data_IF_701755759731
#
_entry.id   IF_701755759731
#
_cell.length_a   1.000
_cell.length_b   1.000
_cell.length_c   1.000
_cell.angle_alpha   90.00
_cell.angle_beta   90.00
_cell.angle_gamma   90.00
#
_symmetry.space_group_name_H-M   'P 1'
#
loop_
_entity.id
_entity.type
_entity.pdbx_description
1 polymer ?
#
# COMPACT_ATOMS: atom_id res chain seq x y z
N UNK A 1 -1.10 8.01 -2.87
CA UNK A 1 -1.31 9.31 -3.66
C UNK A 1 -0.01 9.88 -4.22
N UNK A 2 0.18 10.99 -4.99
CA UNK A 2 1.10 11.72 -5.45
C UNK A 2 0.73 13.43 -5.14
N UNK A 3 1.41 13.99 -4.52
CA UNK A 3 1.22 15.58 -3.79
C UNK A 3 2.56 16.25 -4.54
N UNK A 4 1.92 17.43 -4.59
CA UNK A 4 3.33 18.42 -4.91
C UNK A 4 4.26 18.72 -4.21
N UNK A 5 5.40 19.11 -4.95
CA UNK A 5 6.73 18.75 -4.02
C UNK A 5 6.98 19.86 -2.98
N UNK A 6 6.33 20.70 -3.32
CA UNK A 6 6.33 22.37 -2.60
C UNK A 6 5.36 22.84 -1.86
N UNK A 7 3.94 22.24 -2.18
CA UNK A 7 2.84 22.38 -1.18
C UNK A 7 1.91 21.00 -1.40
N UNK A 8 2.29 20.13 -0.38
CA UNK A 8 1.88 19.32 -0.12
C UNK A 8 0.15 18.83 -0.04
N UNK A 9 -0.10 19.80 0.29
CA UNK A 9 -1.31 20.17 0.48
C UNK A 9 -2.45 19.72 -0.97
N UNK A 10 -1.65 20.17 -1.66
CA UNK A 10 -2.07 19.78 -3.35
C UNK A 10 -1.91 18.75 -3.62
N UNK A 11 -2.91 17.65 -4.01
CA UNK A 11 -2.84 16.39 -4.32
C UNK A 11 -3.03 16.62 -6.18
N UNK A 12 -1.59 15.93 -6.52
CA UNK A 12 -1.43 15.69 -7.63
C UNK A 12 -2.51 14.66 -8.53
N UNK A 13 -2.61 13.51 -7.46
CA UNK A 13 -2.73 11.99 -8.46
C UNK A 13 -3.18 11.47 -7.29
N UNK A 14 -4.50 10.94 -7.06
CA UNK A 14 -5.16 9.84 -6.17
C UNK A 14 -5.38 8.90 -7.34
N UNK A 15 -5.60 7.15 -6.86
CA UNK A 15 -5.67 6.02 -7.89
C UNK A 15 -7.39 5.93 -7.05
N UNK A 16 -8.19 5.27 -8.32
CA UNK A 16 -9.56 4.76 -7.58
C UNK A 16 -9.99 3.61 -7.28
N UNK A 17 -8.94 3.05 -6.68
CA UNK A 17 -8.76 1.88 -6.62
C UNK A 17 -7.30 1.28 -5.95
N UNK A 18 -7.88 0.66 -4.50
CA UNK A 18 -6.73 0.26 -3.61
C UNK A 18 -5.46 -0.20 -4.49
N UNK A 19 -3.84 0.02 -4.53
CA UNK A 19 -2.67 -0.86 -4.85
C UNK A 19 -2.77 -2.21 -4.32
N UNK A 20 -3.10 -2.50 -3.10
CA UNK A 20 -3.28 -3.89 -2.46
C UNK A 20 -4.48 -3.91 -1.59
N UNK A 21 -5.06 -4.90 -1.78
CA UNK A 21 -5.79 -5.13 -0.62
C UNK A 21 -5.95 -6.90 0.17
N UNK A 22 -6.26 -7.02 1.26
CA UNK A 22 -5.87 -8.26 1.78
C UNK A 22 -6.08 -9.02 0.98
N UNK A 23 -4.81 -10.45 0.59
CA UNK A 23 -5.50 -11.71 0.27
C UNK A 23 -4.85 -12.56 1.17
N UNK A 24 -3.97 -12.91 1.42
CA UNK A 24 -3.29 -13.88 2.28
C UNK A 24 -4.29 -14.27 3.63
N UNK A 25 -4.37 -15.45 3.87
CA UNK A 25 -5.01 -16.35 4.90
C UNK A 25 -4.26 -15.32 6.21
N UNK A 26 -3.35 -14.85 6.57
CA UNK A 26 -3.06 -14.32 7.71
C UNK A 26 -3.21 -12.50 7.86
N UNK A 27 -3.99 -12.02 6.69
CA UNK A 27 -4.43 -10.78 6.50
C UNK A 27 -6.21 -10.80 6.17
N UNK A 28 -7.03 -12.43 5.69
CA UNK A 28 -8.16 -12.80 6.10
C UNK A 28 -8.16 -12.48 7.02
N UNK A 29 -8.97 -14.28 7.48
CA UNK A 29 -9.62 -14.92 8.44
C UNK A 29 -8.99 -15.75 9.43
N UNK A 30 -7.10 -16.10 9.01
CA UNK A 30 -6.80 -16.75 9.69
C UNK A 30 -6.91 -18.10 9.86
N UNK A 31 -6.77 -18.54 10.33
CA UNK A 31 -7.11 -20.40 10.86
C UNK A 31 -7.18 -20.68 12.23
N UNK A 32 -7.53 -22.19 12.62
CA UNK A 32 -7.39 -22.32 14.14
C UNK A 32 -5.90 -22.07 15.83
N UNK A 33 -4.94 -22.50 13.83
CA UNK A 33 -3.55 -22.07 14.88
C UNK A 33 -2.92 -21.48 14.51
N UNK A 34 -3.20 -20.72 13.45
CA UNK A 34 -2.33 -18.90 13.19
C UNK A 34 -4.12 -17.59 13.06
N UNK A 35 -4.35 -17.74 14.26
CA UNK A 35 -5.74 -16.67 14.24
C UNK A 35 -5.22 -15.37 13.63
N UNK A 36 -6.40 -14.23 13.60
CA UNK A 36 -6.09 -13.13 13.89
C UNK A 36 -6.68 -12.27 14.46
N UNK A 37 -6.64 -11.09 14.71
CA UNK A 37 -7.42 -10.54 15.85
C UNK A 37 -8.48 -9.36 15.26
N UNK A 38 -8.32 -9.09 13.95
CA UNK A 38 -9.29 -8.00 12.99
C UNK A 38 -9.05 -8.86 11.71
N UNK A 39 -10.22 -8.85 10.84
CA UNK A 39 -10.29 -10.12 9.57
C UNK A 39 -10.62 -8.84 8.85
N UNK A 40 -9.47 -9.41 7.55
CA UNK A 40 -9.50 -8.59 6.22
C UNK A 40 -8.98 -7.61 6.48
N UNK A 41 -7.94 -7.28 7.12
CA UNK A 41 -6.77 -5.89 7.11
C UNK A 41 -5.29 -6.38 6.85
N UNK A 42 -5.52 -5.26 6.12
CA UNK A 42 -3.92 -4.97 5.81
C UNK A 42 -3.56 -3.06 6.19
N UNK A 43 -2.65 -2.90 7.00
CA UNK A 43 -2.53 -1.52 7.45
C UNK A 43 -1.07 -1.17 7.14
N UNK A 44 -0.22 -0.31 6.91
CA UNK A 44 0.86 0.45 6.02
C UNK A 44 1.22 1.50 7.42
N UNK A 45 2.24 0.83 7.51
CA UNK A 45 2.87 1.21 8.97
C UNK A 45 4.77 2.24 8.45
N UNK A 46 5.19 1.43 7.78
CA UNK A 46 6.67 1.99 7.03
C UNK A 46 7.06 1.60 6.31
N UNK A 47 7.63 2.72 5.41
CA UNK A 47 8.75 2.09 4.05
C UNK A 47 10.23 2.23 4.07
N UNK A 48 11.01 1.22 3.47
CA UNK A 48 12.55 1.56 3.40
C UNK A 48 12.18 1.62 1.83
N UNK A 49 13.03 2.83 1.25
CA UNK A 49 13.48 2.60 -0.30
C UNK A 49 14.96 2.05 -0.84
N UNK A 50 15.45 1.12 -1.03
CA UNK A 50 16.94 0.68 -1.16
C UNK A 50 16.90 0.51 -2.81
N UNK A 51 17.72 1.17 -3.55
CA UNK A 51 18.43 0.66 -4.84
C UNK A 51 16.97 0.37 -5.65
N UNK A 52 16.20 1.69 -5.79
CA UNK A 52 15.01 1.30 -6.29
C UNK A 52 13.60 0.40 -6.14
N UNK A 53 14.06 -0.43 -4.72
CA UNK A 53 12.96 -1.34 -4.20
C UNK A 53 12.47 -0.52 -2.81
N UNK A 54 11.31 -0.33 -3.45
CA UNK A 54 10.14 -0.39 -2.04
C UNK A 54 9.60 -1.10 -1.42
N UNK A 55 10.14 -0.87 -0.25
CA UNK A 55 9.95 -2.32 1.13
C UNK A 55 8.66 -1.86 1.68
N UNK A 56 7.97 -2.28 2.04
CA UNK A 56 6.48 -1.43 2.91
C UNK A 56 6.45 -2.83 4.23
N UNK A 57 6.29 -2.58 5.65
CA UNK A 57 6.29 -2.86 6.73
C UNK A 57 4.60 -2.51 6.60
N UNK A 58 4.04 -4.08 6.74
CA UNK A 58 2.33 -3.72 7.09
C UNK A 58 2.05 -4.63 8.01
N UNK A 59 0.99 -4.19 9.07
CA UNK A 59 0.05 -4.86 10.05
C UNK A 59 -0.61 -5.50 9.28
N UNK A 60 -1.00 -6.92 9.81
CA UNK A 60 -2.46 -7.48 8.81
C UNK A 60 -3.09 -8.34 10.19
N UNK A 61 -4.22 -8.69 9.82
CA UNK A 61 -5.21 -9.00 10.72
C UNK A 61 -5.04 -8.61 12.07
N UNK A 62 -4.41 -7.05 12.48
CA UNK A 62 -4.34 -6.79 13.62
C UNK A 62 -3.05 -7.38 14.63
N UNK A 63 -2.55 -8.64 14.02
CA UNK A 63 -2.07 -9.88 14.81
C UNK A 63 -0.62 -9.58 14.14
N UNK A 64 -0.16 -9.79 12.98
CA UNK A 64 1.06 -9.90 12.50
C UNK A 64 1.71 -8.77 11.89
N UNK A 65 3.36 -9.02 11.21
CA UNK A 65 3.80 -8.14 10.32
C UNK A 65 3.71 -8.44 9.10
N UNK A 66 3.61 -8.11 7.95
CA UNK A 66 3.85 -8.45 6.80
C UNK A 66 4.94 -7.20 5.88
N UNK A 67 5.47 -8.37 4.98
CA UNK A 67 6.30 -7.18 3.94
C UNK A 67 6.32 -7.41 2.85
N UNK A 68 5.52 -6.30 2.29
CA UNK A 68 5.44 -6.04 0.62
C UNK A 68 6.45 -5.69 0.27
N UNK A 69 6.53 -5.67 -1.10
CA UNK A 69 7.78 -4.17 -2.17
C UNK A 69 7.34 -4.74 -4.02
N UNK A 70 8.01 -3.80 -4.19
CA UNK A 70 7.95 -3.63 -5.64
C UNK A 70 9.01 -2.71 -6.00
N UNK A 71 8.58 -2.29 -7.30
CA UNK A 71 9.96 -1.04 -7.61
C UNK A 71 9.41 0.03 -7.59
N UNK A 72 10.35 0.84 -6.86
CA UNK A 72 9.38 2.62 -7.01
C UNK A 72 9.04 2.99 -8.07
N UNK A 73 9.85 3.31 -9.25
CA UNK A 73 9.31 3.68 -10.62
C UNK A 73 8.62 3.25 -10.81
N UNK A 74 8.17 1.81 -10.95
CA UNK A 74 7.21 1.47 -11.27
C UNK A 74 5.76 2.06 -10.50
N UNK A 75 6.16 1.85 -9.27
CA UNK A 75 4.82 2.48 -8.09
C UNK A 75 4.47 4.06 -8.97
N UNK A 76 5.61 4.84 -9.12
CA UNK A 76 4.88 6.08 -9.15
C UNK A 76 4.42 6.15 -10.54
N UNK A 77 4.71 5.86 -12.05
CA UNK A 77 4.56 5.48 -12.82
C UNK A 77 3.10 5.24 -13.20
N UNK A 78 2.80 3.98 -12.32
CA UNK A 78 1.17 3.76 -12.31
C UNK A 78 0.68 4.50 -11.72
N UNK A 79 0.83 5.40 -10.57
CA UNK A 79 -0.09 6.45 -10.02
C UNK A 79 -0.09 7.56 -10.87
N UNK A 80 1.24 8.25 -11.77
CA UNK A 80 1.25 9.17 -12.30
C UNK A 80 -0.26 8.77 -13.39
N UNK A 81 0.01 7.24 -14.23
CA UNK A 81 -1.16 6.96 -15.27
C UNK A 81 -2.06 6.60 -14.41
N UNK A 82 -2.87 6.38 -13.57
CA UNK A 82 -3.82 6.43 -13.30
C UNK A 82 -4.72 7.96 -13.07
N UNK A 83 -4.17 9.17 -13.01
CA UNK A 83 -4.91 10.25 -13.39
C UNK A 83 -4.58 10.89 -14.62
N UNK A 84 -3.78 9.93 -15.68
CA UNK A 84 -3.90 11.02 -17.09
C UNK A 84 -5.58 10.81 -17.64
N UNK A 85 -6.05 12.31 -17.48
CA UNK A 85 -7.38 11.86 -18.48
C UNK A 85 -8.48 12.24 -16.93
N UNK A 86 -8.18 11.90 -16.00
CA UNK A 86 -9.25 12.82 -14.26
C UNK A 86 -8.27 14.28 -14.15
N UNK A 87 -9.15 15.36 -14.38
CA UNK A 87 -9.31 16.43 -14.07
C UNK A 87 -9.76 16.48 -12.28
N UNK A 88 -9.17 16.67 -11.91
CA UNK A 88 -9.64 16.83 -10.33
C UNK A 88 -10.78 18.26 -10.19
#
# INVERSE_FOLDING_TARGET
ALLDLENPEKVLCRTRHPIYIPSAPYELYGDEQYPVDVPAVVFPVGVIVRNDKFILYAGAGDKYIILLSCNLDNLVDYLYKSCQGTVL
#
